data_IF_580824995180
#
_entry.id   IF_580824995180
#
_cell.length_a   1.000
_cell.length_b   1.000
_cell.length_c   1.000
_cell.angle_alpha   90.00
_cell.angle_beta   90.00
_cell.angle_gamma   90.00
#
_symmetry.space_group_name_H-M   'P 1'
#
loop_
_entity.id
_entity.type
_entity.pdbx_description
1 polymer ?
#
# COMPACT_ATOMS: atom_id res chain seq x y z
N UNK A 1 -11.79 9.79 -42.22
CA UNK A 1 -12.34 8.40 -41.69
C UNK A 1 -10.86 7.95 -42.20
N UNK A 2 -10.57 7.82 -40.65
CA UNK A 2 -8.57 6.91 -40.73
C UNK A 2 -9.07 5.64 -39.90
N UNK A 3 -8.30 4.70 -40.19
CA UNK A 3 -8.49 3.47 -39.79
C UNK A 3 -7.88 3.63 -38.89
N UNK A 4 -8.23 3.06 -37.54
CA UNK A 4 -7.85 2.81 -35.96
C UNK A 4 -7.06 1.54 -36.17
N UNK A 5 -5.53 1.54 -35.97
CA UNK A 5 -4.68 0.45 -35.89
C UNK A 5 -5.17 -0.68 -34.57
N UNK A 6 -5.21 0.06 -33.61
CA UNK A 6 -5.37 -0.15 -32.19
C UNK A 6 -6.52 -0.91 -32.08
N UNK A 7 -7.32 -0.98 -32.84
CA UNK A 7 -8.81 -1.98 -32.68
C UNK A 7 -8.35 -3.08 -33.28
N UNK A 8 -7.14 -3.64 -34.04
CA UNK A 8 -6.52 -4.97 -35.00
C UNK A 8 -5.49 -5.72 -33.51
N UNK A 9 -5.47 -4.96 -32.66
CA UNK A 9 -4.83 -5.48 -31.67
C UNK A 9 -5.41 -6.39 -30.83
N UNK A 10 -6.69 -6.42 -30.41
CA UNK A 10 -7.38 -7.46 -29.73
C UNK A 10 -9.14 -6.49 -29.38
N UNK A 11 -10.07 -8.05 -29.59
CA UNK A 11 -11.16 -7.38 -29.05
C UNK A 11 -11.58 -7.12 -27.92
N UNK A 12 -11.69 -5.97 -27.26
CA UNK A 12 -11.54 -5.37 -25.81
C UNK A 12 -12.44 -4.15 -26.31
N UNK A 13 -13.13 -3.94 -25.22
CA UNK A 13 -14.61 -2.69 -25.15
C UNK A 13 -13.85 -1.87 -23.61
N UNK A 14 -12.23 -2.59 -22.99
CA UNK A 14 -11.46 -2.11 -22.44
C UNK A 14 -10.37 -1.67 -22.53
N UNK A 15 -10.82 -0.16 -22.91
CA UNK A 15 -9.85 0.99 -23.38
C UNK A 15 -8.77 1.52 -22.35
N UNK A 16 -7.05 2.09 -22.79
CA UNK A 16 -6.39 2.74 -21.76
C UNK A 16 -5.54 3.63 -22.73
N UNK A 17 -5.55 5.13 -22.34
CA UNK A 17 -5.24 6.36 -22.93
C UNK A 17 -5.33 6.33 -24.35
N UNK A 18 -4.44 6.45 -25.21
CA UNK A 18 -3.82 6.47 -26.78
C UNK A 18 -2.74 6.21 -26.87
N UNK A 19 -2.80 5.91 -28.25
CA UNK A 19 -1.10 5.83 -28.96
C UNK A 19 -0.46 6.95 -29.00
N UNK A 20 0.56 7.35 -29.06
CA UNK A 20 0.92 8.80 -28.60
C UNK A 20 1.26 9.35 -29.49
N UNK A 21 1.08 9.23 -30.74
CA UNK A 21 1.15 10.13 -31.59
C UNK A 21 -0.58 10.59 -32.24
N UNK A 22 -1.48 9.43 -32.22
CA UNK A 22 -2.57 10.31 -32.57
C UNK A 22 -3.79 9.97 -31.14
N UNK A 23 -4.44 10.46 -30.93
CA UNK A 23 -4.77 11.17 -29.71
C UNK A 23 -6.55 10.69 -30.07
N UNK A 24 -7.03 10.30 -31.18
CA UNK A 24 -7.78 9.38 -31.53
C UNK A 24 -7.82 7.73 -31.30
N UNK A 25 -6.25 7.62 -31.17
CA UNK A 25 -6.36 5.82 -31.61
C UNK A 25 -6.34 5.55 -29.73
N UNK A 26 -7.70 4.80 -29.22
CA UNK A 26 -7.49 4.30 -28.03
C UNK A 26 -6.85 3.00 -27.70
N UNK A 27 -6.13 2.47 -27.05
CA UNK A 27 -5.34 1.34 -26.93
C UNK A 27 -6.52 0.31 -25.69
N UNK A 28 -6.79 -0.90 -26.86
CA UNK A 28 -7.09 -1.91 -25.85
C UNK A 28 -5.70 -2.79 -25.36
N UNK A 29 -6.79 -3.03 -24.02
CA UNK A 29 -6.17 -4.36 -23.30
C UNK A 29 -6.54 -5.25 -22.80
N UNK A 30 -6.12 -6.25 -22.58
CA UNK A 30 -6.33 -7.84 -22.23
C UNK A 30 -6.86 -8.06 -20.94
N UNK A 31 -8.16 -7.84 -20.64
CA UNK A 31 -8.63 -8.12 -19.05
C UNK A 31 -8.36 -9.25 -18.55
N UNK A 32 -8.05 -10.34 -18.58
CA UNK A 32 -7.72 -11.53 -18.28
C UNK A 32 -6.53 -11.57 -17.49
N UNK A 33 -5.50 -10.43 -17.48
CA UNK A 33 -4.54 -9.95 -17.05
C UNK A 33 -4.43 -9.23 -16.20
N UNK A 34 -5.33 -8.30 -15.65
CA UNK A 34 -5.57 -7.62 -14.50
C UNK A 34 -5.00 -7.99 -12.94
N UNK A 35 -5.66 -9.06 -12.87
CA UNK A 35 -5.06 -10.06 -11.61
C UNK A 35 -3.41 -10.51 -11.64
N UNK A 36 -2.83 -10.34 -12.85
CA UNK A 36 -1.29 -10.31 -12.54
C UNK A 36 -0.75 -9.12 -12.57
N UNK A 37 -1.54 -8.03 -11.84
CA UNK A 37 -0.68 -6.67 -11.54
C UNK A 37 -0.03 -5.76 -12.08
N UNK A 38 0.08 -4.34 -11.41
CA UNK A 38 0.87 -3.65 -12.33
C UNK A 38 1.64 -2.28 -11.75
N UNK A 39 2.38 -2.39 -12.30
CA UNK A 39 3.65 -1.62 -12.10
C UNK A 39 3.66 -0.40 -12.92
N UNK A 40 4.29 1.15 -12.23
CA UNK A 40 3.94 2.32 -12.96
C UNK A 40 4.80 2.83 -12.58
N UNK A 41 6.14 3.04 -12.85
CA UNK A 41 7.16 3.08 -12.91
C UNK A 41 7.50 4.98 -13.94
N UNK A 42 8.43 5.68 -13.01
CA UNK A 42 9.41 6.81 -13.45
C UNK A 42 9.30 7.74 -12.34
N UNK A 43 10.40 8.90 -12.57
CA UNK A 43 10.63 10.24 -12.11
C UNK A 43 9.46 10.62 -11.79
N UNK A 44 9.67 11.51 -10.47
CA UNK A 44 8.75 12.80 -10.25
C UNK A 44 8.84 13.78 -11.25
N UNK A 45 6.77 14.11 -11.39
CA UNK A 45 7.12 14.68 -12.41
C UNK A 45 6.83 14.03 -14.07
N UNK A 46 7.18 13.02 -13.64
CA UNK A 46 6.46 11.54 -15.18
C UNK A 46 4.79 11.29 -15.42
N UNK A 47 4.04 11.88 -14.61
CA UNK A 47 2.15 12.19 -14.39
C UNK A 47 2.46 10.27 -13.73
N UNK A 48 3.00 9.86 -13.00
CA UNK A 48 2.45 8.38 -12.51
C UNK A 48 1.15 8.68 -11.94
N UNK A 49 1.33 9.45 -10.74
CA UNK A 49 0.17 9.61 -10.46
C UNK A 49 -1.08 10.05 -10.95
N UNK A 50 -1.08 10.54 -12.29
CA UNK A 50 -1.83 11.27 -13.16
C UNK A 50 -2.71 9.60 -14.31
N UNK A 51 -1.51 8.91 -14.32
CA UNK A 51 -1.71 8.00 -15.00
C UNK A 51 -2.72 7.04 -14.43
N UNK A 52 -2.73 6.69 -12.90
CA UNK A 52 -2.97 5.95 -12.23
C UNK A 52 -4.83 6.11 -11.89
N UNK A 53 -4.52 8.04 -11.66
CA UNK A 53 -5.80 8.57 -11.59
C UNK A 53 -7.02 8.34 -12.48
N UNK A 54 -6.24 9.04 -14.07
CA UNK A 54 -7.24 9.09 -14.86
C UNK A 54 -7.30 7.69 -16.07
N UNK A 55 -6.48 7.03 -16.02
CA UNK A 55 -6.75 5.79 -16.76
C UNK A 55 -6.49 4.55 -16.11
N UNK A 56 -5.48 4.12 -15.21
CA UNK A 56 -5.80 2.77 -14.45
C UNK A 56 -6.89 2.64 -13.37
N UNK A 57 -7.22 3.82 -12.58
CA UNK A 57 -8.67 3.31 -12.03
C UNK A 57 -9.58 3.17 -12.76
N UNK A 58 -9.86 4.34 -13.37
CA UNK A 58 -11.56 4.07 -14.20
C UNK A 58 -11.11 3.11 -14.78
N UNK A 59 -10.36 2.37 -15.86
CA UNK A 59 -9.88 0.99 -16.43
C UNK A 59 -10.68 0.00 -15.33
N UNK A 60 -10.24 0.17 -14.23
CA UNK A 60 -10.13 -1.08 -13.22
C UNK A 60 -11.76 -1.01 -12.72
N UNK A 61 -12.00 0.06 -12.59
CA UNK A 61 -13.88 0.47 -12.25
C UNK A 61 -14.39 -0.21 -13.56
N UNK A 62 -14.32 0.06 -14.94
CA UNK A 62 -14.46 -0.21 -15.78
C UNK A 62 -14.90 -1.98 -15.81
N UNK A 63 -13.55 -2.61 -15.29
CA UNK A 63 -13.09 -4.14 -15.82
C UNK A 63 -14.01 -4.95 -14.38
N UNK A 64 -14.62 -4.06 -13.47
CA UNK A 64 -15.48 -4.56 -12.64
C UNK A 64 -15.12 -4.66 -11.02
N UNK A 65 -13.78 -4.05 -10.80
CA UNK A 65 -13.07 -4.09 -9.67
C UNK A 65 -13.77 -3.08 -8.66
N UNK A 66 -13.89 -3.26 -7.60
CA UNK A 66 -13.41 -2.15 -6.44
C UNK A 66 -11.98 -1.84 -5.83
N UNK A 67 -11.65 -0.22 -5.78
CA UNK A 67 -10.32 0.16 -5.62
C UNK A 67 -10.13 0.71 -4.43
N UNK A 68 -9.17 0.21 -3.88
CA UNK A 68 -8.99 1.09 -2.63
C UNK A 68 -6.95 1.36 -2.73
N UNK A 69 -7.02 2.59 -2.33
CA UNK A 69 -6.22 3.40 -2.31
C UNK A 69 -5.37 4.15 -1.73
N UNK A 70 -3.91 3.70 -1.46
CA UNK A 70 -3.34 3.98 -0.05
C UNK A 70 -2.34 5.36 -0.72
N UNK A 71 -2.98 6.11 -0.57
CA UNK A 71 -2.68 7.23 -0.79
C UNK A 71 -1.68 7.99 0.28
N UNK A 72 0.02 7.80 -0.23
CA UNK A 72 1.09 8.02 0.91
C UNK A 72 1.39 9.35 1.42
N UNK A 73 0.84 10.32 0.35
CA UNK A 73 1.02 12.11 1.03
C UNK A 73 0.04 12.79 0.91
N UNK A 74 -0.89 12.08 0.60
CA UNK A 74 -2.33 12.37 0.94
C UNK A 74 -3.05 13.26 -0.18
N UNK A 75 -1.96 13.86 -1.06
CA UNK A 75 -1.93 14.94 -2.14
C UNK A 75 -2.57 14.66 -3.65
N UNK A 76 -2.23 13.46 -3.79
CA UNK A 76 -2.61 13.06 -5.22
C UNK A 76 -3.79 12.31 -5.50
N UNK A 77 -4.30 11.88 -4.36
CA UNK A 77 -5.84 11.35 -4.51
C UNK A 77 -7.04 11.78 -3.81
N UNK A 78 -6.45 11.22 -2.05
CA UNK A 78 -7.32 12.02 -1.06
C UNK A 78 -8.10 13.54 -1.67
N UNK A 79 -7.37 14.29 -2.31
CA UNK A 79 -9.11 15.57 -2.53
C UNK A 79 -9.47 15.49 -4.10
N UNK A 80 -9.49 14.27 -4.38
CA UNK A 80 -9.94 14.36 -5.85
C UNK A 80 -11.17 13.50 -6.12
N UNK A 81 -11.03 12.16 -4.82
CA UNK A 81 -12.12 10.95 -4.69
C UNK A 81 -13.36 11.87 -3.23
N UNK A 82 -14.17 11.81 -3.63
CA UNK A 82 -15.44 11.94 -2.23
C UNK A 82 -15.34 10.89 -1.27
N UNK A 83 -15.11 10.20 -1.57
CA UNK A 83 -14.87 8.30 -0.47
C UNK A 83 -13.61 8.27 0.27
N UNK A 84 -13.14 9.31 1.60
CA UNK A 84 -11.53 9.50 2.10
C UNK A 84 -11.76 9.17 3.27
N UNK A 85 -10.97 7.98 3.58
CA UNK A 85 -10.79 7.66 4.72
C UNK A 85 -9.79 7.95 5.46
N UNK A 86 -9.49 8.83 6.70
CA UNK A 86 -8.08 9.17 6.96
C UNK A 86 -7.23 8.15 8.27
N UNK A 87 -6.16 7.93 8.12
CA UNK A 87 -5.36 6.68 8.50
C UNK A 87 -5.39 6.53 10.01
N UNK A 88 -5.72 7.35 10.61
CA UNK A 88 -5.97 7.81 12.35
C UNK A 88 -7.46 6.90 13.02
N UNK A 89 -8.16 7.05 11.84
CA UNK A 89 -9.80 6.56 12.12
C UNK A 89 -9.63 4.98 11.68
N UNK A 90 -8.64 4.40 10.98
CA UNK A 90 -8.46 2.98 11.02
C UNK A 90 -7.85 2.57 12.08
N UNK A 91 -8.71 1.10 12.51
CA UNK A 91 -7.69 0.33 13.60
C UNK A 91 -6.64 -0.68 13.01
N UNK A 92 -6.06 -0.06 13.55
CA UNK A 92 -4.80 -1.20 13.52
C UNK A 92 -4.90 -2.22 14.80
N UNK A 93 -4.80 -3.88 14.43
CA UNK A 93 -4.67 -4.77 14.87
C UNK A 93 -3.58 -4.90 16.40
N UNK A 94 -3.97 -5.19 17.97
CA UNK A 94 -3.34 -5.23 18.61
C UNK A 94 -1.29 -5.68 18.44
N UNK A 95 -1.90 -6.50 17.44
CA UNK A 95 0.05 -7.47 17.66
C UNK A 95 0.40 -6.35 17.59
N UNK A 96 0.03 -5.39 16.38
CA UNK A 96 0.86 -4.49 15.29
C UNK A 96 0.96 -3.39 16.32
N UNK A 97 -0.33 -3.03 17.00
CA UNK A 97 0.42 -1.53 18.07
C UNK A 97 0.94 -1.97 18.99
N UNK A 98 1.37 -3.14 19.42
CA UNK A 98 2.24 -3.64 20.54
C UNK A 98 3.66 -3.50 20.12
N UNK A 99 3.46 -4.15 18.84
CA UNK A 99 5.32 -3.94 17.66
C UNK A 99 5.40 -2.45 17.59
N UNK A 100 4.88 -1.78 17.43
CA UNK A 100 5.52 -0.18 17.20
C UNK A 100 5.61 -0.10 18.54
N UNK A 101 4.52 -0.10 20.15
CA UNK A 101 5.55 0.00 21.14
C UNK A 101 6.84 -0.57 21.36
N UNK A 102 6.71 -1.49 21.19
CA UNK A 102 7.97 -2.45 21.41
C UNK A 102 9.48 -1.78 20.91
N UNK A 103 8.79 -1.47 19.39
CA UNK A 103 10.05 -0.92 18.58
C UNK A 103 10.56 0.71 19.62
N UNK A 104 9.76 1.56 19.75
CA UNK A 104 9.83 2.40 20.36
C UNK A 104 9.93 2.69 21.91
N UNK A 105 10.00 1.47 22.45
CA UNK A 105 10.58 1.22 23.68
C UNK A 105 11.43 0.59 24.39
N UNK A 106 11.91 -0.23 22.66
CA UNK A 106 13.57 -1.14 22.96
C UNK A 106 12.87 -2.03 23.84
N UNK A 107 12.26 -2.61 22.93
CA UNK A 107 11.79 -4.16 23.65
C UNK A 107 11.14 -3.68 24.92
N UNK A 108 10.74 -2.76 25.78
CA UNK A 108 10.60 -2.51 26.86
C UNK A 108 11.84 -2.70 27.70
N UNK A 109 12.79 -2.23 27.13
CA UNK A 109 13.88 -2.69 28.15
C UNK A 109 14.22 -4.11 28.24
N UNK A 110 14.32 -5.11 27.20
CA UNK A 110 14.54 -6.44 27.06
C UNK A 110 15.13 -6.83 25.66
N UNK A 111 16.28 -5.67 25.45
CA UNK A 111 16.81 -5.86 23.95
C UNK A 111 17.63 -7.68 24.27
N UNK A 112 16.92 -8.63 23.02
CA UNK A 112 17.65 -9.56 22.97
C UNK A 112 17.30 -10.95 23.76
N UNK A 113 15.76 -10.47 24.41
CA UNK A 113 15.59 -11.63 25.59
C UNK A 113 14.05 -11.91 24.27
N UNK A 114 13.86 -12.84 24.28
CA UNK A 114 12.74 -13.92 23.84
C UNK A 114 11.30 -13.49 24.88
N UNK A 115 11.65 -13.96 26.27
CA UNK A 115 10.99 -13.51 27.43
C UNK A 115 10.79 -11.96 27.81
N UNK A 116 9.87 -11.46 27.47
CA UNK A 116 9.46 -10.03 27.73
C UNK A 116 8.09 -9.97 28.41
N UNK A 117 7.75 -10.19 30.09
CA UNK A 117 7.05 -10.23 30.65
C UNK A 117 5.92 -8.89 30.44
N UNK A 118 6.88 -7.65 30.32
CA UNK A 118 5.62 -6.31 30.19
C UNK A 118 5.63 -6.26 28.71
N UNK A 119 5.91 -6.95 27.82
CA UNK A 119 5.48 -7.08 26.37
C UNK A 119 4.41 -7.72 26.58
N UNK A 120 4.20 -8.66 27.31
CA UNK A 120 3.47 -9.56 27.73
C UNK A 120 1.89 -8.87 28.06
N UNK A 121 2.28 -8.42 29.04
CA UNK A 121 0.89 -7.89 29.95
C UNK A 121 0.54 -6.44 29.51
N UNK A 122 1.36 -5.93 28.52
CA UNK A 122 0.60 -4.64 27.57
C UNK A 122 -0.62 -5.28 26.41
N UNK A 123 0.46 -6.51 25.32
CA UNK A 123 -0.41 -6.81 24.49
C UNK A 123 -2.03 -7.56 25.23
N UNK A 124 -1.76 -8.13 26.42
CA UNK A 124 -2.85 -8.44 27.11
C UNK A 124 -3.75 -7.26 27.49
N UNK A 125 -3.36 -6.18 28.20
CA UNK A 125 -4.00 -5.04 27.86
C UNK A 125 -4.70 -4.12 26.99
N UNK A 126 -3.90 -4.42 25.94
CA UNK A 126 -4.31 -3.78 24.76
C UNK A 126 -5.83 -4.81 23.75
N UNK A 127 -5.67 -5.96 24.34
CA UNK A 127 -6.43 -7.10 24.14
C UNK A 127 -7.83 -6.61 24.81
N UNK A 128 -7.75 -6.82 25.87
CA UNK A 128 -8.82 -6.85 27.04
C UNK A 128 -9.86 -5.64 27.61
N UNK A 129 -9.12 -4.47 27.42
CA UNK A 129 -9.73 -3.19 28.03
C UNK A 129 -10.44 -2.83 26.13
N UNK A 130 -11.75 -1.76 26.69
CA UNK A 130 -12.09 -0.76 25.53
C UNK A 130 -10.84 0.77 25.85
N UNK A 131 -10.03 0.34 24.82
CA UNK A 131 -9.16 2.14 24.88
C UNK A 131 -9.16 2.83 23.41
N UNK A 132 -9.46 2.07 22.32
CA UNK A 132 -10.26 2.83 21.23
C UNK A 132 -11.59 3.79 21.33
N UNK A 133 -11.00 4.77 20.58
CA UNK A 133 -12.19 6.02 20.68
C UNK A 133 -12.34 6.76 21.94
N UNK A 134 -11.69 6.69 22.55
CA UNK A 134 -11.81 7.74 24.52
C UNK A 134 -10.49 8.49 23.77
N UNK A 135 -10.62 9.73 24.43
CA UNK A 135 -9.30 10.77 24.84
C UNK A 135 -8.08 9.67 25.07
N UNK A 136 -6.94 10.77 24.44
CA UNK A 136 -5.64 9.88 24.27
C UNK A 136 -5.02 9.30 25.68
N UNK A 137 -5.71 10.46 26.88
CA UNK A 137 -5.01 10.47 28.10
C UNK A 137 -5.57 9.07 28.64
N UNK A 138 -6.59 9.26 28.73
CA UNK A 138 -7.42 8.42 28.82
C UNK A 138 -7.57 6.36 28.31
N UNK A 139 -7.17 6.69 27.19
CA UNK A 139 -6.02 5.53 26.92
C UNK A 139 -5.66 4.75 26.91
N UNK A 140 -4.66 6.26 27.60
CA UNK A 140 -3.16 5.33 27.79
C UNK A 140 -3.31 5.17 29.11
N UNK A 141 -4.25 5.90 29.97
CA UNK A 141 -4.21 5.59 31.29
C UNK A 141 -4.77 4.01 31.71
N UNK A 142 -5.80 3.81 30.79
CA UNK A 142 -6.53 2.62 31.13
C UNK A 142 -5.40 0.98 30.62
N UNK A 143 -4.51 1.63 29.37
CA UNK A 143 -3.91 0.40 29.40
C UNK A 143 -2.79 0.71 30.28
N UNK A 144 -2.20 2.00 30.55
CA UNK A 144 -1.02 1.15 31.82
C UNK A 144 -1.41 0.75 33.00
N UNK A 145 -2.94 1.03 33.68
CA UNK A 145 -3.40 0.39 34.66
C UNK A 145 -3.74 -1.02 34.49
N UNK A 146 -4.04 -1.37 33.49
CA UNK A 146 -4.20 -2.85 33.28
C UNK A 146 -2.94 -3.71 32.86
N UNK A 147 -1.97 -2.71 31.83
CA UNK A 147 -0.74 -3.93 32.21
C UNK A 147 0.05 -4.02 33.34
N UNK A 148 -0.24 -2.66 34.45
CA UNK A 148 0.50 -2.96 35.64
C UNK A 148 0.29 -4.00 36.85
N UNK A 149 -1.48 -3.53 36.49
CA UNK A 149 -2.17 -4.75 37.26
C UNK A 149 -2.14 -6.40 37.11
N UNK A 150 -1.60 -6.69 35.80
CA UNK A 150 -0.92 -7.99 35.15
C UNK A 150 0.43 -8.06 35.37
N UNK A 151 1.15 -7.08 35.81
CA UNK A 151 2.18 -7.63 36.23
C UNK A 151 2.30 -7.83 38.01
N UNK A 152 1.77 -6.66 38.27
CA UNK A 152 1.24 -6.90 40.16
C UNK A 152 1.04 -8.28 40.45
N UNK A 153 0.37 -8.82 39.92
CA UNK A 153 -0.24 -10.50 39.94
C UNK A 153 0.87 -11.20 39.77
N UNK A 154 1.33 -11.33 38.37
CA UNK A 154 2.32 -12.16 38.04
C UNK A 154 3.94 -12.37 38.99
N UNK A 155 3.72 -10.88 39.52
CA UNK A 155 5.06 -10.33 40.33
C UNK A 155 5.05 -11.22 41.83
N UNK A 156 3.95 -12.02 42.01
CA UNK A 156 3.62 -12.73 43.23
C UNK A 156 4.58 -14.00 43.13
N UNK A 157 4.44 -14.47 42.09
CA UNK A 157 4.95 -15.81 41.76
C UNK A 157 6.65 -15.97 41.44
N UNK A 158 7.13 -14.81 41.68
CA UNK A 158 9.11 -14.04 41.36
C UNK A 158 9.37 -13.45 42.38
N UNK A 159 10.79 -13.82 42.91
CA UNK A 159 11.24 -13.01 43.63
C UNK A 159 11.08 -11.28 43.65
N UNK A 160 11.05 -10.64 44.75
CA UNK A 160 10.68 -9.69 45.11
C UNK A 160 10.62 -8.20 43.79
N UNK A 161 12.44 -8.02 43.93
CA UNK A 161 13.47 -7.46 43.22
C UNK A 161 13.09 -7.59 41.25
N UNK A 162 12.49 -9.02 41.06
CA UNK A 162 12.25 -9.16 39.57
C UNK A 162 10.79 -9.18 39.24
N UNK A 163 9.60 -9.28 40.28
CA UNK A 163 8.22 -8.20 40.13
C UNK A 163 8.61 -6.21 40.20
N UNK A 164 9.52 -5.76 41.07
CA UNK A 164 9.65 -4.46 41.06
C UNK A 164 10.35 -3.87 39.78
N UNK A 165 11.31 -4.82 39.29
CA UNK A 165 12.24 -4.42 37.63
C UNK A 165 10.54 -4.29 36.85
N UNK A 166 9.79 -5.36 36.54
CA UNK A 166 8.63 -5.08 36.18
C UNK A 166 8.06 -3.99 35.77
N UNK A 167 7.51 -3.39 36.76
CA UNK A 167 6.99 -2.37 37.28
C UNK A 167 7.94 -1.12 36.58
N UNK A 168 9.06 -0.93 37.29
CA UNK A 168 9.85 0.21 36.97
C UNK A 168 10.44 0.20 35.24
N UNK A 169 10.55 -1.25 34.75
CA UNK A 169 10.34 -1.10 33.41
C UNK A 169 9.19 -0.81 32.39
N UNK A 170 7.94 -0.77 33.23
CA UNK A 170 6.45 -0.36 32.64
C UNK A 170 6.53 1.07 32.69
N UNK A 171 6.78 1.63 33.86
CA UNK A 171 6.37 3.10 33.88
C UNK A 171 7.39 3.47 33.06
N UNK A 172 8.56 3.40 32.90
CA UNK A 172 9.69 4.23 32.22
C UNK A 172 9.17 3.50 30.61
N UNK A 173 9.12 3.02 30.07
CA UNK A 173 8.16 2.25 28.87
C UNK A 173 6.96 3.72 28.70
N UNK A 174 5.99 3.60 29.50
CA UNK A 174 4.97 4.77 29.44
C UNK A 174 5.39 6.14 29.51
N UNK A 175 6.15 6.50 29.83
CA UNK A 175 7.21 7.91 29.52
C UNK A 175 7.52 8.42 28.19
N UNK A 176 7.68 7.08 27.27
CA UNK A 176 7.81 7.29 25.86
C UNK A 176 6.69 6.95 25.44
N UNK A 177 5.71 6.11 25.49
CA UNK A 177 4.52 6.01 24.85
C UNK A 177 3.31 7.17 25.61
N UNK A 178 3.72 8.03 24.74
CA UNK A 178 3.04 9.73 25.08
C UNK A 178 1.37 9.13 24.36
N UNK A 179 0.68 10.41 24.98
CA UNK A 179 -0.21 10.84 24.53
C UNK A 179 -0.84 10.59 22.93
N UNK A 180 0.49 11.29 22.26
CA UNK A 180 0.53 11.34 20.69
C UNK A 180 0.71 10.04 19.91
N UNK A 181 1.41 9.27 20.94
CA UNK A 181 1.48 7.83 20.57
C UNK A 181 0.42 6.68 20.47
N UNK A 182 0.02 7.54 21.47
CA UNK A 182 -1.89 6.20 21.28
C UNK A 182 -2.70 6.51 20.86
N UNK A 183 -2.99 8.32 20.48
CA UNK A 183 -4.17 8.88 19.57
C UNK A 183 -3.46 8.34 18.18
N UNK A 184 -2.62 7.92 17.79
CA UNK A 184 -2.41 7.07 16.30
C UNK A 184 -3.14 6.00 16.32
N UNK A 185 -3.28 5.13 17.47
CA UNK A 185 -4.26 3.88 16.96
C UNK A 185 -5.40 3.75 17.51
N UNK A 186 -6.21 4.85 18.22
CA UNK A 186 -7.84 5.27 18.43
C UNK A 186 -8.44 5.09 17.50
N UNK A 187 -7.98 4.71 16.21
CA UNK A 187 -9.01 4.29 15.05
C UNK A 187 -9.55 3.14 15.41
N UNK A 188 -11.53 3.08 15.18
CA UNK A 188 -12.42 2.33 15.35
C UNK A 188 -12.73 1.87 14.17
N UNK A 189 -12.80 2.22 12.72
CA UNK A 189 -12.69 1.81 11.38
C UNK A 189 -12.03 0.45 11.55
N UNK A 190 -12.84 -0.17 11.26
CA UNK A 190 -12.41 -2.26 11.13
C UNK A 190 -11.86 -1.97 9.24
N UNK A 191 -11.01 -2.95 9.43
CA UNK A 191 -10.76 -3.24 7.96
C UNK A 191 -12.03 -3.51 6.83
N UNK A 192 -13.11 -4.34 7.38
CA UNK A 192 -13.81 -4.84 6.56
C UNK A 192 -14.86 -3.55 6.14
N UNK A 193 -14.83 -2.79 6.97
CA UNK A 193 -15.28 -1.45 6.16
C UNK A 193 -15.04 -0.89 5.54
N UNK A 194 -13.67 -0.47 5.23
CA UNK A 194 -12.61 0.13 4.09
C UNK A 194 -13.35 -1.01 2.82
N UNK A 195 -13.40 -2.53 2.80
CA UNK A 195 -13.39 -3.06 2.03
C UNK A 195 -14.94 -2.80 1.32
N UNK A 196 -15.86 -2.73 2.51
CA UNK A 196 -17.41 -2.75 2.31
C UNK A 196 -17.32 -1.42 1.20
N UNK A 197 -16.45 0.16 1.76
CA UNK A 197 -17.11 0.88 1.06
C UNK A 197 -16.29 0.77 -0.21
N UNK A 198 -15.42 0.42 -0.29
CA UNK A 198 -14.56 0.51 -1.61
C UNK A 198 -16.03 -0.78 -2.07
N UNK A 199 -16.58 -1.55 -2.24
CA UNK A 199 -17.49 -2.42 -2.70
C UNK A 199 -19.05 -1.37 -3.08
N UNK A 200 -19.14 -0.39 -1.93
CA UNK A 200 -20.19 0.15 -2.42
C UNK A 200 -20.32 1.22 -3.26
N UNK A 201 -19.03 2.13 -2.95
CA UNK A 201 -18.46 3.24 -3.32
C UNK A 201 -17.85 3.18 -4.93
N UNK A 202 -17.62 1.72 -5.44
CA UNK A 202 -16.56 1.27 -6.50
C UNK A 202 -14.91 2.06 -5.95
N UNK A 203 -14.56 3.06 -5.11
CA UNK A 203 -13.69 3.71 -5.10
C UNK A 203 -13.67 3.87 -3.19
N UNK A 204 -12.70 3.63 -1.93
CA UNK A 204 -11.83 4.35 -1.16
C UNK A 204 -10.84 4.76 -1.64
N UNK A 205 -10.86 6.07 -0.81
CA UNK A 205 -8.87 6.22 -0.49
C UNK A 205 -8.78 6.56 0.70
N UNK A 206 -7.61 6.02 1.51
CA UNK A 206 -6.97 6.48 2.31
C UNK A 206 -5.93 6.85 2.70
N UNK A 207 -6.38 8.02 3.38
CA UNK A 207 -5.64 8.92 3.27
C UNK A 207 -4.34 9.35 4.47
N UNK A 208 -3.21 8.94 4.31
CA UNK A 208 -1.77 8.58 4.61
C UNK A 208 -1.26 9.64 5.12
N UNK A 209 -1.53 11.16 4.44
CA UNK A 209 -0.71 12.28 4.66
C UNK A 209 -0.72 12.41 6.63
N UNK A 210 -1.49 12.33 7.41
CA UNK A 210 -0.81 12.34 9.08
C UNK A 210 0.32 11.92 10.01
N UNK A 211 0.21 10.75 9.07
CA UNK A 211 0.98 9.53 9.82
C UNK A 211 2.36 9.47 9.86
N UNK A 212 3.56 8.90 10.51
CA UNK A 212 4.69 8.53 10.52
C UNK A 212 4.61 7.63 9.77
N UNK A 213 5.96 7.20 8.69
CA UNK A 213 5.99 6.11 8.22
C UNK A 213 5.75 4.32 9.03
N UNK A 214 5.76 4.67 9.97
CA UNK A 214 5.25 3.17 10.92
C UNK A 214 3.74 3.04 11.24
N UNK A 215 3.35 3.89 11.61
CA UNK A 215 2.36 4.20 11.46
C UNK A 215 1.08 3.90 10.02
N UNK A 216 1.76 4.17 9.03
CA UNK A 216 1.53 4.23 8.19
C UNK A 216 1.45 2.78 7.79
N UNK A 217 2.61 2.15 7.49
CA UNK A 217 2.87 1.24 7.27
C UNK A 217 2.12 -0.22 8.46
N UNK A 218 1.69 0.21 9.36
CA UNK A 218 0.39 -0.57 10.16
C UNK A 218 -0.83 -0.41 9.92
N UNK A 219 -0.88 0.65 9.11
CA UNK A 219 -2.49 0.74 8.60
C UNK A 219 -2.61 -0.28 7.66
N UNK A 220 -1.57 0.13 6.57
CA UNK A 220 -1.51 -0.47 5.72
C UNK A 220 -1.61 -2.24 5.63
N UNK A 221 -0.77 -2.82 7.02
CA UNK A 221 -0.73 -3.84 7.25
C UNK A 221 -2.41 -4.61 7.71
N UNK A 222 -2.71 -3.76 8.45
CA UNK A 222 -4.10 -4.39 8.80
C UNK A 222 -5.20 -4.45 7.48
N UNK A 223 -4.92 -3.47 6.51
CA UNK A 223 -5.54 -3.88 5.78
C UNK A 223 -5.75 -4.58 4.65
N UNK A 224 -4.08 -4.94 4.33
CA UNK A 224 -3.42 -5.94 3.25
C UNK A 224 -3.62 -7.20 4.06
N UNK A 225 -3.79 -7.71 5.34
CA UNK A 225 -3.33 -8.98 5.84
C UNK A 225 -5.39 -9.44 6.13
N UNK A 226 -6.03 -8.09 5.97
CA UNK A 226 -7.41 -8.77 6.35
C UNK A 226 -8.06 -9.41 4.79
N UNK A 227 -7.51 -8.77 3.77
CA UNK A 227 -7.60 -9.15 1.87
C UNK A 227 -7.22 -10.15 2.13
N UNK A 228 -5.93 -10.91 2.56
CA UNK A 228 -5.29 -12.25 2.46
C UNK A 228 -5.93 -13.26 3.16
N UNK A 229 -6.67 -13.04 4.31
CA UNK A 229 -7.57 -13.88 4.69
C UNK A 229 -8.96 -14.50 3.95
N UNK A 230 -9.33 -13.66 3.54
CA UNK A 230 -10.52 -13.47 2.82
C UNK A 230 -10.13 -14.60 1.89
N UNK A 231 -8.95 -14.41 1.05
CA UNK A 231 -8.46 -15.08 -0.45
C UNK A 231 -7.85 -16.54 0.29
N UNK A 232 -7.38 -16.85 1.53
CA UNK A 232 -7.21 -17.86 1.99
C UNK A 232 -8.21 -18.98 2.33
N UNK A 233 -9.67 -18.19 2.82
CA UNK A 233 -10.86 -18.55 2.72
C UNK A 233 -11.70 -18.75 1.19
N UNK A 234 -10.52 -18.76 0.50
CA UNK A 234 -10.77 -19.21 -1.02
C UNK A 234 -12.17 -18.35 -1.81
N UNK A 235 -12.06 -17.22 -0.62
CA UNK A 235 -13.20 -15.99 -1.33
C UNK A 235 -12.17 -15.04 -2.40
N UNK A 236 -13.39 -14.51 -3.34
CA UNK A 236 -13.08 -14.10 -4.73
C UNK A 236 -13.59 -12.40 -3.94
N UNK A 237 -12.50 -11.51 -4.28
CA UNK A 237 -12.23 -10.29 -3.67
C UNK A 237 -12.93 -9.36 -4.65
N UNK A 238 -12.36 -9.54 -6.01
CA UNK A 238 -12.92 -8.44 -7.40
C UNK A 238 -12.35 -6.70 -6.77
N UNK A 239 -11.32 -6.49 -6.19
CA UNK A 239 -10.85 -5.63 -5.79
C UNK A 239 -9.35 -5.43 -6.55
N UNK A 240 -9.00 -3.40 -6.58
CA UNK A 240 -7.66 -3.52 -6.94
C UNK A 240 -7.38 -2.44 -5.79
N UNK A 241 -6.06 -3.05 -5.30
CA UNK A 241 -5.21 -2.06 -4.17
C UNK A 241 -4.26 -1.50 -4.97
N UNK A 242 -4.29 -0.14 -4.70
CA UNK A 242 -3.66 0.86 -5.63
C UNK A 242 -2.73 1.31 -4.01
N UNK A 243 -1.08 1.11 -4.49
CA UNK A 243 -0.27 1.55 -3.75
C UNK A 243 0.36 2.76 -4.28
N UNK A 244 0.77 4.37 -4.04
CA UNK A 244 1.23 4.47 -4.02
C UNK A 244 2.89 4.91 -3.07
N UNK A 245 3.52 5.44 -3.87
CA UNK A 245 4.92 5.43 -3.12
C UNK A 245 5.66 4.12 -2.75
N UNK A 246 5.31 3.58 -3.47
CA UNK A 246 6.11 1.57 -3.51
C UNK A 246 6.62 1.54 -2.63
N UNK A 247 8.12 2.16 -3.15
CA UNK A 247 9.07 1.59 -1.93
C UNK A 247 9.33 1.82 -0.18
N UNK A 248 8.33 2.77 0.20
CA UNK A 248 7.78 2.84 1.29
C UNK A 248 7.73 1.43 2.01
N UNK A 249 6.75 0.73 1.16
CA UNK A 249 6.20 -0.67 1.53
C UNK A 249 6.76 -1.96 1.51
N UNK A 250 7.70 -1.69 0.48
CA UNK A 250 8.36 -2.75 -0.26
C UNK A 250 9.89 -2.12 -0.77
N UNK A 251 10.69 -1.70 -0.11
CA UNK A 251 12.08 -0.90 -0.80
C UNK A 251 12.94 -2.18 -1.15
N UNK A 252 13.94 -2.16 -2.01
CA UNK A 252 15.03 -2.88 -1.74
C UNK A 252 15.55 -4.28 -0.96
N UNK A 253 15.63 -2.99 0.54
CA UNK A 253 16.38 -4.03 1.80
C UNK A 253 15.22 -3.36 2.67
N UNK A 254 14.33 -4.27 2.89
CA UNK A 254 13.01 -3.85 3.96
C UNK A 254 13.74 -4.85 5.36
N UNK A 255 13.61 -3.35 6.28
CA UNK A 255 13.84 -3.99 7.57
C UNK A 255 12.67 -3.65 8.05
N UNK A 256 12.44 -4.20 9.89
CA UNK A 256 11.26 -4.34 10.58
C UNK A 256 9.93 -4.67 9.89
N UNK A 257 9.01 -3.44 10.24
CA UNK A 257 7.86 -3.75 9.21
C UNK A 257 7.78 -3.44 8.22
N UNK A 258 9.00 -3.14 7.35
CA UNK A 258 8.89 -3.10 5.93
C UNK A 258 8.88 -4.12 5.59
N UNK A 259 9.53 -5.45 6.23
CA UNK A 259 10.08 -6.59 5.77
C UNK A 259 8.53 -7.17 5.82
N UNK A 260 7.59 -7.44 6.80
CA UNK A 260 6.39 -7.86 7.05
C UNK A 260 5.92 -7.27 5.98
N UNK A 261 5.49 -6.13 5.69
CA UNK A 261 4.80 -5.50 4.49
C UNK A 261 4.69 -5.55 3.17
N UNK A 262 6.49 -6.12 2.82
CA UNK A 262 6.84 -6.79 1.57
C UNK A 262 6.27 -7.88 1.23
N UNK A 263 6.31 -8.91 2.36
CA UNK A 263 6.34 -10.47 2.24
C UNK A 263 4.91 -10.15 1.73
N UNK A 264 4.01 -9.43 2.83
CA UNK A 264 2.31 -9.57 2.72
C UNK A 264 2.27 -9.14 1.17
N UNK A 265 2.99 -8.24 0.67
CA UNK A 265 2.69 -7.49 -0.77
C UNK A 265 2.77 -8.77 -1.94
N UNK A 266 3.93 -9.81 -1.57
CA UNK A 266 4.20 -10.87 -2.26
C UNK A 266 3.43 -11.88 -2.26
N UNK A 267 2.66 -12.52 -1.10
CA UNK A 267 1.85 -13.26 -0.78
C UNK A 267 0.50 -12.61 -1.46
N UNK A 268 0.18 -11.55 -1.18
CA UNK A 268 -1.55 -10.90 -2.41
C UNK A 268 -1.00 -11.00 -3.71
N UNK A 269 0.32 -10.83 -3.91
CA UNK A 269 0.55 -11.21 -5.19
C UNK A 269 0.08 -12.43 -5.67
N UNK A 270 0.77 -13.24 -5.31
CA UNK A 270 0.46 -15.09 -5.17
C UNK A 270 -0.96 -15.16 -5.47
N UNK A 271 -1.45 -14.84 -4.45
CA UNK A 271 -3.03 -15.30 -4.42
C UNK A 271 -3.79 -14.56 -4.77
N UNK A 272 -3.65 -13.07 -5.24
CA UNK A 272 -4.36 -12.06 -5.77
C UNK A 272 -4.62 -12.86 -7.41
N UNK A 273 -3.77 -13.28 -8.04
CA UNK A 273 -3.54 -14.61 -9.41
C UNK A 273 -5.42 -14.86 -9.63
N UNK A 274 -5.37 -15.45 -8.66
CA UNK A 274 -6.80 -16.35 -8.26
C UNK A 274 -7.71 -16.12 -7.74
N UNK A 275 -7.36 -15.37 -6.66
CA UNK A 275 -9.08 -14.76 -6.26
C UNK A 275 -9.36 -13.30 -6.48
N UNK A 276 -9.09 -12.38 -7.40
CA UNK A 276 -9.46 -11.39 -8.02
C UNK A 276 -9.04 -10.04 -7.28
N UNK A 277 -7.69 -9.73 -7.35
CA UNK A 277 -7.33 -9.18 -6.40
C UNK A 277 -6.40 -8.82 -7.57
N UNK A 278 -5.99 -7.33 -8.00
CA UNK A 278 -5.45 -6.78 -8.61
C UNK A 278 -4.66 -5.91 -7.87
N UNK A 279 -3.47 -5.64 -8.08
CA UNK A 279 -2.53 -4.86 -7.05
C UNK A 279 -1.66 -3.77 -8.03
N UNK A 280 -1.49 -2.65 -8.21
CA UNK A 280 -1.02 -1.49 -8.82
C UNK A 280 -0.03 -0.98 -8.09
N UNK A 281 1.32 -0.68 -8.11
CA UNK A 281 2.19 -0.63 -7.46
C UNK A 281 2.91 0.96 -8.45
N UNK A 282 2.74 2.34 -7.75
CA UNK A 282 3.56 3.39 -8.37
C UNK A 282 4.92 3.40 -7.74
N UNK A 283 6.37 3.87 -8.46
CA UNK A 283 7.42 3.55 -7.61
C UNK A 283 8.05 5.00 -8.79
N UNK A 284 9.31 5.52 -7.90
CA UNK A 284 9.81 6.32 -8.99
C UNK A 284 11.23 5.92 -9.39
N UNK A 285 11.75 4.55 -8.86
CA UNK A 285 12.38 4.28 -9.29
C UNK A 285 12.44 2.58 -9.60
N UNK A 286 12.90 1.96 -10.59
CA UNK A 286 13.08 0.65 -10.96
C UNK A 286 13.60 -0.41 -9.64
N UNK A 287 14.57 -0.26 -9.65
CA UNK A 287 15.73 -0.81 -8.90
C UNK A 287 16.61 0.06 -7.61
N UNK A 288 17.33 -0.39 -6.90
CA UNK A 288 18.32 -0.12 -5.99
C UNK A 288 17.57 0.63 -5.14
N UNK A 289 18.55 1.76 -4.33
CA UNK A 289 18.21 2.53 -3.15
C UNK A 289 16.57 3.07 -3.27
N UNK A 290 16.04 3.50 -4.46
CA UNK A 290 14.96 4.15 -4.83
C UNK A 290 13.99 3.23 -5.27
N UNK A 291 13.90 1.80 -5.28
CA UNK A 291 13.10 1.29 -6.44
C UNK A 291 13.04 0.17 -5.22
N UNK A 292 11.83 -0.83 -5.48
CA UNK A 292 11.24 -1.63 -5.50
C UNK A 292 11.75 -3.18 -4.99
N UNK A 293 11.01 -3.66 -4.03
CA UNK A 293 11.68 -5.06 -3.78
C UNK A 293 11.96 -5.90 -5.16
N UNK A 294 12.87 -7.12 -5.36
CA UNK A 294 13.19 -7.52 -6.79
C UNK A 294 11.82 -8.45 -6.53
N UNK A 295 11.67 -9.30 -5.63
CA UNK A 295 10.88 -10.42 -5.80
C UNK A 295 9.05 -9.79 -5.13
N UNK A 296 8.53 -8.31 -5.40
CA UNK A 296 7.35 -8.17 -5.17
C UNK A 296 7.60 -7.16 -6.81
N UNK A 297 8.28 -6.62 -7.42
CA UNK A 297 8.59 -6.42 -8.75
C UNK A 297 8.11 -7.38 -9.89
N UNK A 298 9.02 -8.63 -9.42
CA UNK A 298 8.47 -9.87 -10.35
C UNK A 298 7.59 -10.24 -10.70
N UNK A 299 6.29 -10.17 -9.60
CA UNK A 299 5.00 -10.17 -9.49
C UNK A 299 4.06 -9.06 -10.46
N UNK A 300 4.43 -7.68 -10.65
CA UNK A 300 4.00 -7.20 -11.45
C UNK A 300 4.00 -6.77 -13.22
N UNK A 301 3.34 -7.95 -13.52
CA UNK A 301 3.71 -8.57 -15.17
C UNK A 301 3.19 -7.41 -16.13
N UNK A 302 2.58 -6.74 -15.72
CA UNK A 302 2.17 -5.36 -16.35
C UNK A 302 3.02 -4.14 -16.33
N UNK A 303 3.55 -3.21 -16.75
CA UNK A 303 4.30 -2.02 -16.51
C UNK A 303 4.22 -0.82 -17.34
N UNK A 304 4.18 0.01 -16.99
CA UNK A 304 4.03 1.34 -17.17
C UNK A 304 5.09 2.14 -17.19
N UNK A 305 6.36 2.03 -17.84
CA UNK A 305 7.57 2.81 -17.51
C UNK A 305 7.79 4.07 -18.34
N UNK A 306 7.58 5.40 -17.53
CA UNK A 306 7.63 7.06 -17.92
C UNK A 306 9.21 6.76 -17.96
N UNK A 307 9.32 8.49 -17.93
CA UNK A 307 10.94 8.55 -17.72
C UNK A 307 11.04 8.45 -16.75
N UNK A 308 12.75 7.68 -16.30
CA UNK A 308 13.17 7.08 -15.69
C UNK A 308 14.87 8.07 -15.21
N UNK A 309 15.03 7.84 -13.87
CA UNK A 309 16.33 8.51 -13.31
C UNK A 309 17.61 7.90 -14.44
N UNK A 310 18.77 8.52 -13.96
CA UNK A 310 19.66 8.16 -14.44
C UNK A 310 20.28 6.88 -13.87
N UNK A 311 20.03 6.93 -12.37
CA UNK A 311 20.67 5.97 -12.15
C UNK A 311 19.87 4.42 -12.08
N UNK A 312 18.23 4.33 -12.42
CA UNK A 312 17.73 3.17 -13.27
C UNK A 312 18.17 2.76 -14.28
N UNK A 313 19.13 3.69 -14.93
CA UNK A 313 19.28 2.92 -16.31
C UNK A 313 20.05 1.48 -16.83
N UNK A 314 20.78 1.21 -16.02
CA UNK A 314 21.12 -0.25 -16.04
C UNK A 314 20.50 -1.34 -16.16
N UNK A 315 19.19 -1.17 -14.91
CA UNK A 315 17.91 -1.50 -14.64
C UNK A 315 16.97 -1.97 -15.78
N UNK A 316 16.71 -0.30 -16.07
CA UNK A 316 15.77 -0.04 -17.41
C UNK A 316 16.82 -0.70 -18.71
N UNK A 317 17.66 -0.55 -18.96
CA UNK A 317 18.88 -1.09 -20.27
C UNK A 317 18.53 -2.55 -20.45
N UNK A 318 18.59 -3.51 -18.94
CA UNK A 318 18.10 -4.98 -19.03
C UNK A 318 16.28 -5.46 -19.64
N UNK A 319 15.59 -4.44 -19.01
CA UNK A 319 14.23 -4.48 -19.31
C UNK A 319 13.71 -4.16 -20.94
N UNK A 320 14.70 -2.88 -21.24
CA UNK A 320 14.15 -1.89 -22.48
C UNK A 320 15.18 -2.98 -23.34
N UNK A 321 16.53 -3.87 -23.49
CA UNK A 321 17.00 -4.65 -24.76
C UNK A 321 15.83 -5.67 -24.63
N UNK A 322 15.01 -6.52 -23.84
CA UNK A 322 14.28 -7.84 -24.36
C UNK A 322 13.29 -7.22 -25.50
N UNK A 323 12.97 -5.45 -25.25
CA UNK A 323 12.12 -5.01 -26.23
C UNK A 323 12.54 -4.40 -27.42
N UNK A 324 13.58 -4.25 -27.71
CA UNK A 324 14.05 -3.20 -28.46
C UNK A 324 14.06 -1.55 -28.33
N UNK A 325 13.38 -1.75 -27.15
CA UNK A 325 13.83 0.22 -26.76
C UNK A 325 15.11 0.81 -26.35
N UNK A 326 15.00 1.50 -27.11
CA UNK A 326 16.56 2.79 -26.63
C UNK A 326 16.48 3.25 -25.24
N UNK A 327 17.39 3.03 -24.27
CA UNK A 327 17.45 3.47 -23.10
C UNK A 327 17.78 4.83 -22.77
N UNK A 328 17.92 5.58 -24.17
CA UNK A 328 18.38 6.86 -23.80
C UNK A 328 16.79 7.55 -24.19
N UNK A 329 15.87 7.38 -25.11
CA UNK A 329 14.52 7.59 -25.02
C UNK A 329 14.38 7.28 -23.40
N UNK A 330 14.04 6.94 -22.64
CA UNK A 330 13.58 6.39 -21.58
C UNK A 330 14.26 7.28 -20.58
N UNK A 331 15.34 8.12 -20.44
CA UNK A 331 15.25 9.27 -20.34
C UNK A 331 14.99 10.52 -20.47
N UNK A 332 14.72 10.80 -22.10
CA UNK A 332 14.20 12.37 -22.37
C UNK A 332 12.55 12.39 -22.77
N UNK A 333 12.06 11.61 -22.30
CA UNK A 333 10.55 10.88 -22.17
C UNK A 333 9.73 11.67 -21.97
N UNK A 334 8.59 12.51 -22.31
CA UNK A 334 7.95 13.70 -22.05
C UNK A 334 7.22 13.23 -20.93
N UNK A 335 6.82 13.90 -19.75
CA UNK A 335 5.29 13.53 -18.65
C UNK A 335 4.16 13.40 -19.72
N UNK A 336 3.69 12.35 -18.96
CA UNK A 336 2.40 11.72 -19.57
C UNK A 336 2.47 10.50 -20.80
N UNK A 337 3.81 10.31 -20.79
CA UNK A 337 4.47 9.34 -21.79
C UNK A 337 4.54 8.50 -21.09
N UNK A 338 4.19 6.89 -21.45
CA UNK A 338 4.48 5.54 -20.95
C UNK A 338 4.51 4.43 -22.00
N UNK A 339 5.94 3.34 -21.73
CA UNK A 339 6.13 2.66 -22.41
C UNK A 339 4.89 1.32 -21.80
N UNK A 340 3.95 0.82 -22.32
CA UNK A 340 3.21 -0.22 -22.04
C UNK A 340 3.33 -1.61 -22.48
N UNK A 341 4.06 -2.46 -21.54
CA UNK A 341 4.72 -3.75 -21.48
C UNK A 341 3.71 -4.73 -20.56
N UNK A 342 3.73 -5.44 -20.82
CA UNK A 342 3.81 -6.92 -20.56
C UNK A 342 2.15 -7.84 -20.60
N UNK A 343 1.57 -8.73 -19.39
CA UNK A 343 1.00 -9.27 -20.14
C UNK A 343 -0.20 -8.66 -20.65
N UNK A 344 -0.93 -7.61 -20.06
CA UNK A 344 -2.04 -6.51 -20.66
C UNK A 344 -2.26 -6.29 -22.08
N UNK A 345 -0.30 -5.52 -22.06
CA UNK A 345 -0.54 -5.08 -23.77
C UNK A 345 -0.54 -6.37 -24.74
N UNK A 346 -1.99 -6.19 -25.52
CA UNK A 346 -2.20 -6.72 -27.04
C UNK A 346 -1.14 -6.76 -27.77
N UNK A 347 0.10 -6.21 -28.20
CA UNK A 347 0.56 -5.70 -29.04
C UNK A 347 2.03 -6.46 -28.97
N UNK A 348 2.44 -7.81 -29.66
CA UNK A 348 3.63 -8.29 -29.19
C UNK A 348 4.81 -7.86 -29.10
N UNK A 349 4.69 -6.08 -29.22
CA UNK A 349 5.66 -5.25 -28.68
C UNK A 349 5.46 -3.74 -27.93
N UNK A 350 6.28 -3.58 -27.00
CA UNK A 350 5.96 -2.19 -26.61
C UNK A 350 4.80 -1.36 -26.92
N UNK A 351 4.02 -0.74 -26.48
CA UNK A 351 3.12 0.64 -26.85
C UNK A 351 3.86 1.68 -26.38
N UNK A 352 4.13 2.72 -26.80
CA UNK A 352 4.36 4.09 -26.38
C UNK A 352 2.56 4.64 -26.35
N UNK A 353 2.20 5.00 -24.78
CA UNK A 353 1.29 5.31 -24.76
C UNK A 353 1.16 6.92 -23.95
N UNK A 354 0.24 7.50 -24.61
CA UNK A 354 0.25 8.92 -23.68
C UNK A 354 -1.79 8.77 -23.34
N UNK A 355 -1.64 10.04 -22.54
CA UNK A 355 -3.49 10.61 -22.05
C UNK A 355 -3.79 11.98 -22.17
N UNK A 356 -4.87 11.97 -21.94
CA UNK A 356 -5.52 13.47 -21.69
C UNK A 356 -6.10 13.69 -20.91
N UNK A 357 -5.75 15.10 -19.93
CA UNK A 357 -6.50 14.91 -19.00
C UNK A 357 -7.66 15.47 -19.09
N UNK A 358 -9.06 15.26 -18.80
CA UNK A 358 -10.01 16.16 -18.95
C UNK A 358 -10.54 16.60 -17.87
N UNK A 359 -10.34 17.59 -17.49
CA UNK A 359 -10.85 18.52 -16.31
C UNK A 359 -12.50 17.95 -15.80
N UNK A 360 -13.53 17.73 -16.92
CA UNK A 360 -14.61 17.53 -16.31
C UNK A 360 -15.00 16.02 -15.73
N UNK A 361 -13.62 15.19 -15.88
CA UNK A 361 -14.04 14.02 -15.26
C UNK A 361 -13.42 13.58 -13.71
N UNK A 362 -12.72 14.93 -12.97
CA UNK A 362 -12.23 15.36 -11.89
C UNK A 362 -13.40 15.04 -10.96
N UNK A 363 -14.46 15.54 -11.34
CA UNK A 363 -15.78 15.35 -10.47
C UNK A 363 -16.96 14.32 -10.72
N UNK A 364 -16.32 13.49 -11.49
CA UNK A 364 -17.73 12.36 -12.10
C UNK A 364 -16.89 11.08 -11.41
N UNK A 365 -15.82 10.61 -11.22
CA UNK A 365 -15.73 9.65 -10.53
C UNK A 365 -15.23 9.35 -9.49
N UNK A 366 -16.59 9.63 -8.67
CA UNK A 366 -17.37 8.98 -7.64
C UNK A 366 -18.43 9.51 -7.81
N UNK A 367 -19.33 9.83 -8.43
CA UNK A 367 -20.98 9.77 -8.49
C UNK A 367 -21.31 8.05 -7.85
#
# INVERSE_FOLDING_TARGET
>A
GEDDPMKYLCKSDLLLGHYWAEPRWKVPILKQYINYHIGIFGVTGSGKSYLARYEIIPLLMRAGYSVIVMDWKGSDYAPYFAHTVPLDKIKVDDVTVLRYFSHLTKNFGYYDREDNPVSTAVERALRTIDWRGNPPEKAREKIFLKARAILEHNAKSVKKETGVLWIDRLEASFEMITEEEIERFLGTIEPWQILAQAKDKGIVVVDMSKGEKEQKLAVFYSIARYLKRLMERKQRLDVALVIDEGPQYAPWQPRGLERETTDLIIDLCALGRSYGLSIVILSQGMAGEIGLNAAVRRNLNTQFIGRIHPLDLEEAQKLATSYYISPENLLTLPEGHFYFLGRMNPSPTPLLISFQINEEQSGSAGE
#
